data_IF_100231835084
#
_entry.id   IF_100231835084
#
_cell.length_a   1.000
_cell.length_b   1.000
_cell.length_c   1.000
_cell.angle_alpha   90.00
_cell.angle_beta   90.00
_cell.angle_gamma   90.00
#
_symmetry.space_group_name_H-M   'P 1'
#
loop_
_entity.id
_entity.type
_entity.pdbx_description
1 polymer ?
#
# COMPACT_ATOMS: atom_id res chain seq x y z
N UNK A 1 32.04 -47.40 3.15
CA UNK A 1 30.66 -46.22 3.48
C UNK A 1 31.49 -44.90 3.93
N UNK A 2 31.06 -43.41 2.76
CA UNK A 2 31.83 -42.20 2.93
C UNK A 2 30.49 -42.01 3.88
N UNK A 3 30.87 -41.20 5.00
CA UNK A 3 29.92 -40.53 6.36
C UNK A 3 29.04 -39.22 5.59
N UNK A 4 28.24 -39.51 5.95
CA UNK A 4 26.67 -38.43 6.25
C UNK A 4 27.51 -37.07 5.66
N UNK A 5 28.46 -36.40 6.91
CA UNK A 5 28.84 -35.56 6.87
C UNK A 5 30.07 -35.04 5.36
N UNK A 6 30.15 -35.95 4.40
CA UNK A 6 30.69 -35.54 3.22
C UNK A 6 29.33 -34.89 2.60
N UNK A 7 28.10 -35.49 2.74
CA UNK A 7 27.12 -34.64 1.80
C UNK A 7 26.24 -33.21 2.38
N UNK A 8 26.90 -32.96 3.73
CA UNK A 8 26.25 -31.68 4.04
C UNK A 8 27.20 -30.50 3.32
N UNK A 9 26.16 -29.12 2.80
CA UNK A 9 27.03 -28.14 2.22
C UNK A 9 27.89 -27.70 3.21
N UNK A 10 29.22 -27.55 3.48
CA UNK A 10 30.03 -26.62 4.43
C UNK A 10 28.95 -25.51 4.11
N UNK A 11 28.55 -25.13 5.61
CA UNK A 11 28.03 -23.58 5.76
C UNK A 11 29.36 -22.57 6.01
N UNK A 12 29.20 -22.03 4.81
CA UNK A 12 30.22 -20.74 4.69
C UNK A 12 29.35 -19.75 6.40
N UNK A 13 30.70 -19.35 6.54
CA UNK A 13 30.84 -19.10 8.20
C UNK A 13 30.68 -17.42 7.77
N UNK A 14 29.49 -17.24 7.84
CA UNK A 14 29.40 -15.81 7.60
C UNK A 14 30.37 -14.94 8.39
N UNK A 15 31.36 -14.00 7.24
CA UNK A 15 32.20 -13.44 8.18
C UNK A 15 31.46 -11.78 8.36
N UNK A 16 31.08 -11.73 9.50
CA UNK A 16 30.50 -10.52 10.21
C UNK A 16 31.39 -9.30 10.25
N UNK A 17 32.51 -9.56 10.41
CA UNK A 17 33.13 -8.07 10.28
C UNK A 17 33.52 -7.64 8.98
N UNK A 18 33.88 -8.52 7.89
CA UNK A 18 33.13 -8.21 6.81
C UNK A 18 32.41 -7.24 6.58
N UNK A 19 30.99 -7.73 6.88
CA UNK A 19 30.07 -7.17 6.22
C UNK A 19 29.70 -5.74 7.13
N UNK A 20 30.19 -5.65 8.40
CA UNK A 20 29.93 -4.49 8.82
C UNK A 20 31.03 -3.09 8.71
N UNK A 21 32.26 -3.86 7.96
CA UNK A 21 33.17 -2.92 7.40
C UNK A 21 32.22 -2.05 5.64
N UNK A 22 31.72 -2.89 5.24
CA UNK A 22 30.76 -2.52 4.01
C UNK A 22 29.71 -1.77 4.40
N UNK A 23 29.14 -1.87 5.83
CA UNK A 23 28.06 -0.88 6.14
C UNK A 23 28.64 0.63 6.67
N UNK A 24 29.84 0.94 6.74
CA UNK A 24 30.82 1.78 7.67
C UNK A 24 30.85 2.22 5.99
N UNK A 25 31.26 1.39 5.10
CA UNK A 25 32.09 2.29 3.81
C UNK A 25 30.97 3.12 3.08
N UNK A 26 29.58 2.89 3.38
CA UNK A 26 28.34 3.78 3.04
C UNK A 26 27.92 4.97 3.86
N UNK A 27 28.24 5.74 3.16
CA UNK A 27 27.71 7.30 4.12
C UNK A 27 26.70 7.70 5.43
N UNK A 28 25.47 6.85 4.26
CA UNK A 28 24.70 6.72 5.48
C UNK A 28 23.80 5.85 6.10
N UNK A 29 24.47 4.95 6.05
CA UNK A 29 24.46 3.54 7.19
C UNK A 29 25.80 4.21 8.02
N UNK A 30 26.48 4.49 8.05
CA UNK A 30 27.49 4.83 8.55
C UNK A 30 27.07 6.26 9.76
N UNK A 31 26.56 7.10 9.27
CA UNK A 31 25.57 8.07 9.48
C UNK A 31 24.52 7.67 10.54
N UNK A 32 23.86 6.64 10.06
CA UNK A 32 22.95 6.28 11.07
C UNK A 32 23.14 5.40 11.63
N UNK A 33 24.50 4.36 12.19
CA UNK A 33 24.75 4.13 13.09
C UNK A 33 25.44 4.68 14.14
N UNK A 34 26.45 5.45 13.96
CA UNK A 34 26.92 6.56 14.75
C UNK A 34 25.56 7.55 15.06
N UNK A 35 24.79 8.18 14.38
CA UNK A 35 23.46 9.35 14.91
C UNK A 35 23.13 8.25 15.82
N UNK A 36 22.64 7.27 16.57
CA UNK A 36 22.19 6.31 17.26
C UNK A 36 22.49 5.24 17.68
N UNK A 37 24.22 5.43 18.04
CA UNK A 37 24.86 4.88 18.71
C UNK A 37 24.87 3.43 19.22
N UNK A 38 24.89 2.90 17.96
CA UNK A 38 24.29 1.13 17.72
C UNK A 38 25.20 -0.02 18.27
N UNK A 39 24.93 -0.59 19.23
CA UNK A 39 26.10 -1.90 19.41
C UNK A 39 26.05 -2.92 18.24
N UNK A 40 27.09 -3.52 18.05
CA UNK A 40 27.76 -4.55 17.19
C UNK A 40 26.44 -5.76 17.33
N UNK A 41 25.78 -5.81 18.47
CA UNK A 41 24.75 -6.87 18.95
C UNK A 41 23.34 -6.49 17.94
N UNK A 42 23.04 -5.12 18.52
CA UNK A 42 22.06 -4.38 17.47
C UNK A 42 22.15 -4.58 16.01
N UNK A 43 23.45 -4.39 15.54
CA UNK A 43 23.32 -4.24 13.82
C UNK A 43 23.41 -6.06 13.45
N UNK A 44 23.98 -6.75 14.13
CA UNK A 44 23.98 -8.33 13.43
C UNK A 44 22.68 -8.35 14.20
N UNK A 45 21.37 -8.07 14.92
CA UNK A 45 20.39 -8.37 14.67
C UNK A 45 19.76 -7.54 13.71
N UNK A 46 19.90 -6.47 13.23
CA UNK A 46 19.12 -5.76 12.28
C UNK A 46 20.05 -5.90 10.50
N UNK A 47 20.47 -6.88 10.11
CA UNK A 47 21.88 -7.31 9.40
C UNK A 47 20.63 -7.36 8.03
N UNK A 48 20.00 -7.96 8.04
CA UNK A 48 18.90 -8.26 7.01
C UNK A 48 17.92 -7.14 6.69
N UNK A 49 17.77 -6.20 7.71
CA UNK A 49 17.37 -4.71 6.67
C UNK A 49 18.49 -3.84 6.89
N UNK A 50 19.37 -3.95 6.84
CA UNK A 50 20.66 -2.76 6.39
C UNK A 50 20.87 -3.60 5.12
N UNK A 51 21.02 -4.60 4.69
CA UNK A 51 21.28 -5.39 3.34
C UNK A 51 20.37 -5.12 2.62
N UNK A 52 18.96 -5.12 2.94
CA UNK A 52 17.86 -5.12 2.27
C UNK A 52 17.75 -3.51 1.47
N UNK A 53 18.23 -2.90 2.50
CA UNK A 53 17.98 -1.27 2.39
C UNK A 53 19.16 -0.94 1.16
N UNK A 54 19.88 -1.37 1.26
CA UNK A 54 21.44 -1.06 0.61
C UNK A 54 21.16 -1.89 -1.00
N UNK A 55 20.78 -3.02 -1.03
CA UNK A 55 20.04 -3.54 -2.33
C UNK A 55 19.09 -2.46 -2.75
N UNK A 56 17.86 -2.34 -2.35
CA UNK A 56 17.08 -1.32 -2.95
C UNK A 56 17.36 0.01 -3.05
N UNK A 57 18.21 0.70 -2.09
CA UNK A 57 19.02 1.86 -2.65
C UNK A 57 20.05 1.93 -3.39
N UNK A 58 20.65 0.80 -4.21
CA UNK A 58 20.99 0.77 -5.32
C UNK A 58 20.32 0.83 -6.63
N UNK A 59 19.48 0.07 -6.59
CA UNK A 59 18.15 -0.48 -7.52
C UNK A 59 17.68 1.26 -7.65
N UNK A 60 17.37 2.17 -6.63
CA UNK A 60 16.33 3.99 -6.56
C UNK A 60 17.38 4.56 -6.88
N UNK A 61 19.17 4.24 -7.07
CA UNK A 61 20.21 5.48 -7.69
C UNK A 61 20.01 5.04 -9.04
N UNK A 62 19.68 3.72 -9.95
CA UNK A 62 19.87 3.92 -11.33
C UNK A 62 18.47 3.78 -11.46
N UNK A 63 17.44 4.11 -10.87
CA UNK A 63 15.93 4.48 -11.60
C UNK A 63 16.02 5.61 -12.72
N UNK A 64 14.86 5.29 -13.75
CA UNK A 64 14.65 6.30 -14.54
C UNK A 64 13.36 7.12 -14.51
N UNK A 65 12.64 6.26 -13.69
CA UNK A 65 11.25 6.73 -13.89
C UNK A 65 10.19 5.81 -13.17
N UNK A 66 9.04 6.12 -12.47
CA UNK A 66 7.81 4.96 -11.97
C UNK A 66 7.25 3.89 -13.04
N UNK A 67 7.49 4.33 -14.13
CA UNK A 67 7.09 3.34 -14.89
C UNK A 67 7.95 1.81 -14.97
N UNK A 68 9.50 2.31 -15.27
CA UNK A 68 10.54 1.53 -15.18
C UNK A 68 11.58 1.30 -13.53
N UNK A 69 10.46 1.58 -12.69
CA UNK A 69 10.75 1.13 -11.07
C UNK A 69 10.91 -0.36 -11.17
N UNK A 70 12.45 -0.79 -11.10
CA UNK A 70 12.35 -2.28 -10.12
C UNK A 70 12.55 -2.50 -9.27
N UNK A 71 12.25 -1.63 -8.52
CA UNK A 71 12.35 -2.13 -6.58
C UNK A 71 10.57 -3.14 -7.00
N UNK A 72 11.07 -3.51 -6.28
CA UNK A 72 9.73 -4.70 -5.64
C UNK A 72 8.69 -3.97 -5.19
N UNK A 73 8.78 -2.48 -5.06
CA UNK A 73 7.88 -1.21 -4.31
C UNK A 73 7.98 0.06 -5.19
N UNK A 74 7.23 -0.15 -6.26
CA UNK A 74 7.72 1.31 -7.20
C UNK A 74 6.91 2.14 -6.66
N UNK A 75 7.80 3.70 -6.56
CA UNK A 75 7.36 4.50 -6.09
C UNK A 75 8.10 4.78 -4.44
N UNK A 76 8.27 3.99 -4.19
CA UNK A 76 8.79 4.09 -2.91
C UNK A 76 10.48 4.44 -2.80
N UNK A 77 10.94 4.46 -1.69
CA UNK A 77 12.69 4.74 -1.08
C UNK A 77 12.75 4.09 0.29
N UNK A 78 13.73 3.20 0.42
CA UNK A 78 13.71 2.86 1.78
C UNK A 78 14.42 3.41 2.35
N UNK A 79 14.37 3.55 4.21
CA UNK A 79 14.78 3.89 4.73
C UNK A 79 14.95 3.55 6.21
N UNK A 80 15.96 3.18 6.58
CA UNK A 80 16.25 2.70 8.33
C UNK A 80 16.13 3.17 9.13
N UNK A 81 15.10 2.55 9.94
CA UNK A 81 14.81 3.48 11.37
C UNK A 81 15.03 2.57 12.31
N UNK A 82 14.84 3.08 13.46
CA UNK A 82 14.72 2.26 15.14
C UNK A 82 13.83 2.48 15.82
N UNK A 83 13.25 1.37 16.06
CA UNK A 83 12.18 1.12 16.73
C UNK A 83 12.31 0.57 17.83
N UNK A 84 12.20 0.65 19.12
CA UNK A 84 12.58 0.45 20.33
C UNK A 84 13.68 -0.63 20.32
N UNK A 85 14.42 0.18 20.21
CA UNK A 85 16.05 -0.33 19.97
C UNK A 85 16.84 -1.33 18.63
N UNK A 86 15.69 -1.58 18.10
CA UNK A 86 15.39 -2.88 17.17
C UNK A 86 15.85 -1.71 15.72
N UNK A 87 16.72 -2.39 14.79
CA UNK A 87 16.91 -1.95 13.11
C UNK A 87 15.88 -2.49 12.06
N UNK A 88 14.81 -1.75 11.87
CA UNK A 88 14.00 -1.79 10.20
C UNK A 88 13.80 -1.16 9.25
N UNK A 89 12.95 -1.57 8.47
CA UNK A 89 12.86 -1.17 7.47
C UNK A 89 11.38 -0.34 7.14
N UNK A 90 11.37 1.37 6.64
CA UNK A 90 10.45 1.41 6.46
C UNK A 90 10.41 2.16 4.68
N UNK A 91 9.78 2.85 4.36
CA UNK A 91 9.33 3.06 3.16
C UNK A 91 8.83 4.01 3.05
N UNK A 92 9.26 5.68 2.61
CA UNK A 92 8.67 6.96 2.13
C UNK A 92 8.95 7.02 0.34
N UNK A 93 8.14 8.39 -0.08
CA UNK A 93 8.29 7.94 -1.41
C UNK A 93 9.77 8.58 -2.29
N UNK A 94 9.54 7.84 -3.24
CA UNK A 94 10.57 8.18 -3.81
C UNK A 94 10.86 9.13 -4.72
N UNK A 95 11.67 10.23 -5.42
CA UNK A 95 11.89 11.20 -6.31
C UNK A 95 11.07 11.22 -7.52
N UNK A 96 10.19 10.40 -8.03
CA UNK A 96 9.38 10.38 -8.86
C UNK A 96 8.27 10.21 -8.43
N UNK A 97 8.11 9.99 -7.41
CA UNK A 97 6.71 9.70 -6.71
C UNK A 97 6.03 11.07 -5.90
N UNK A 98 6.96 12.27 -6.71
CA UNK A 98 6.95 13.95 -6.34
C UNK A 98 5.09 13.69 -6.07
N UNK A 99 4.65 14.91 -5.14
CA UNK A 99 3.03 14.99 -5.80
C UNK A 99 2.44 16.18 -6.99
N UNK A 100 2.44 15.07 -8.27
CA UNK A 100 1.24 15.22 -9.25
C UNK A 100 0.64 15.85 -7.96
N UNK A 101 -0.15 16.95 -8.52
CA UNK A 101 -1.47 17.23 -8.01
C UNK A 101 -2.40 15.95 -7.78
N UNK A 102 -2.15 14.72 -7.73
CA UNK A 102 -3.07 13.70 -7.51
C UNK A 102 -4.62 13.64 -6.86
N UNK A 103 -4.94 14.81 -6.69
CA UNK A 103 -6.56 15.00 -6.45
C UNK A 103 -7.25 14.74 -7.30
N UNK A 104 -6.46 15.39 -8.67
CA UNK A 104 -6.99 14.84 -9.80
C UNK A 104 -7.00 13.28 -10.67
N UNK A 105 -6.32 12.59 -9.43
CA UNK A 105 -6.42 11.12 -9.64
C UNK A 105 -7.18 10.66 -9.04
N UNK A 106 -8.49 11.29 -8.02
CA UNK A 106 -9.28 10.62 -7.06
C UNK A 106 -10.85 11.43 -7.84
N UNK A 107 -11.49 10.61 -8.18
CA UNK A 107 -12.76 11.09 -8.80
C UNK A 107 -13.29 10.73 -7.34
N UNK A 108 -13.87 11.76 -6.30
CA UNK A 108 -14.81 11.21 -5.08
C UNK A 108 -16.37 11.99 -5.18
N UNK A 109 -16.85 10.96 -4.51
CA UNK A 109 -18.69 11.09 -4.90
C UNK A 109 -19.38 11.29 -3.44
N UNK A 110 -19.67 12.02 -2.91
CA UNK A 110 -19.92 12.54 -1.39
C UNK A 110 -19.10 12.20 -0.61
N UNK A 111 -18.12 12.50 -0.74
CA UNK A 111 -17.04 12.35 0.20
C UNK A 111 -16.49 13.96 0.41
N UNK A 112 -15.89 14.56 1.73
CA UNK A 112 -15.70 15.68 2.09
C UNK A 112 -13.99 15.85 1.96
N UNK A 113 -13.84 16.57 1.24
CA UNK A 113 -12.27 16.67 0.44
C UNK A 113 -11.10 16.55 1.68
N UNK A 114 -11.68 16.69 2.72
CA UNK A 114 -10.58 16.69 4.35
C UNK A 114 -10.17 15.13 4.35
N UNK A 115 -11.29 14.14 3.93
CA UNK A 115 -10.31 13.13 4.30
C UNK A 115 -9.67 12.46 3.77
N UNK A 116 -8.91 13.49 2.37
CA UNK A 116 -8.15 12.92 1.64
C UNK A 116 -7.08 13.85 2.24
N UNK A 117 -6.57 14.18 3.27
CA UNK A 117 -5.29 14.81 4.35
C UNK A 117 -5.04 13.74 4.97
N UNK A 118 -5.57 12.17 4.40
CA UNK A 118 -5.40 11.14 5.48
C UNK A 118 -3.67 10.54 4.60
N UNK A 119 -2.49 10.19 5.89
CA UNK A 119 -1.42 9.76 5.34
C UNK A 119 -0.65 9.00 5.75
N UNK A 120 -0.38 7.99 5.12
CA UNK A 120 0.14 6.76 5.42
C UNK A 120 1.56 6.97 6.59
N UNK A 121 1.67 8.36 6.07
CA UNK A 121 3.15 8.71 7.19
C UNK A 121 2.53 8.69 9.25
N UNK A 122 1.40 8.71 9.27
CA UNK A 122 0.59 8.98 10.02
C UNK A 122 -0.38 7.69 10.42
N UNK A 123 0.00 6.67 10.20
CA UNK A 123 -0.82 5.31 10.47
C UNK A 123 -0.46 4.39 11.02
N UNK A 124 -0.92 4.54 12.25
CA UNK A 124 -1.11 3.36 13.26
C UNK A 124 -0.45 2.16 13.43
N UNK A 125 0.33 1.99 13.85
CA UNK A 125 0.82 0.08 14.16
C UNK A 125 0.34 -0.83 14.87
N UNK A 126 -0.19 0.01 16.03
CA UNK A 126 -0.69 -0.29 17.54
C UNK A 126 -1.72 -1.49 16.87
N UNK A 127 -1.85 -3.01 17.54
CA UNK A 127 -2.16 -4.08 17.17
C UNK A 127 -1.76 -4.58 16.19
N UNK A 128 -2.31 -6.36 16.09
CA UNK A 128 -1.85 -7.12 14.93
C UNK A 128 -2.63 -6.80 13.75
N UNK A 129 -4.05 -6.43 13.82
CA UNK A 129 -4.83 -6.21 13.19
C UNK A 129 -4.27 -5.09 12.02
N UNK A 130 -3.90 -3.83 12.40
CA UNK A 130 -3.50 -2.77 11.88
C UNK A 130 -2.05 -3.19 11.53
N UNK A 131 -1.38 -3.77 11.64
CA UNK A 131 -0.02 -4.52 11.19
C UNK A 131 -0.63 -5.24 9.80
N UNK A 132 -1.51 -6.01 9.87
CA UNK A 132 -1.54 -6.78 8.95
C UNK A 132 -2.00 -6.25 7.16
N UNK A 133 -3.28 -4.98 8.12
CA UNK A 133 -3.73 -4.45 7.20
C UNK A 133 -2.75 -3.32 5.81
N UNK A 134 -1.86 -2.96 7.47
CA UNK A 134 -0.94 -1.88 6.77
C UNK A 134 0.52 -2.90 5.39
N UNK A 135 0.56 -4.19 5.68
CA UNK A 135 1.39 -5.26 5.08
C UNK A 135 0.42 -5.33 3.91
N UNK A 136 -0.74 -5.70 3.56
CA UNK A 136 -2.01 -5.88 2.49
C UNK A 136 -1.66 -5.09 1.75
N UNK A 137 -1.69 -3.51 2.36
CA UNK A 137 -1.81 -2.10 1.68
C UNK A 137 -0.66 -2.36 0.93
N UNK A 138 0.57 -2.02 1.60
CA UNK A 138 1.95 -1.73 1.35
C UNK A 138 1.98 -2.66 -0.18
N UNK A 139 1.66 -4.19 -0.10
CA UNK A 139 1.70 -5.06 -0.93
C UNK A 139 0.78 -5.05 -2.37
N UNK A 140 -0.43 -4.40 -2.45
CA UNK A 140 -1.38 -4.03 -3.37
C UNK A 140 -0.66 -2.87 -3.84
N UNK A 141 -0.12 -1.90 -3.14
CA UNK A 141 0.34 -0.46 -3.91
C UNK A 141 1.28 -0.82 -4.69
N UNK A 142 2.69 -1.82 -3.84
CA UNK A 142 3.45 -2.04 -4.43
C UNK A 142 3.42 -3.16 -5.70
N UNK A 143 2.32 -3.60 -5.84
CA UNK A 143 2.55 -5.06 -7.11
C UNK A 143 0.90 -4.50 -8.09
N UNK A 144 0.35 -3.72 -7.46
CA UNK A 144 -1.03 -3.87 -8.34
C UNK A 144 -0.60 -2.96 -9.96
N UNK A 145 -0.62 -3.71 -11.02
CA UNK A 145 -0.55 -3.05 -12.45
C UNK A 145 -1.94 -3.64 -13.11
N UNK A 146 -1.90 -3.18 -14.52
CA UNK A 146 -2.71 -3.79 -15.73
C UNK A 146 -2.56 -4.86 -15.77
N UNK A 147 -1.24 -5.85 -15.31
CA UNK A 147 -1.17 -7.27 -15.99
C UNK A 147 -0.91 -7.64 -14.66
N UNK A 148 -0.58 -6.99 -13.43
CA UNK A 148 -0.98 -7.79 -12.33
C UNK A 148 -2.12 -7.88 -11.39
N UNK A 149 -3.26 -8.14 -11.17
CA UNK A 149 -4.15 -7.86 -10.77
C UNK A 149 -4.40 -8.28 -9.61
N UNK A 150 -4.66 -8.02 -8.35
CA UNK A 150 -4.78 -8.33 -6.87
C UNK A 150 -5.92 -8.07 -6.81
N UNK A 151 -6.41 -9.24 -6.14
CA UNK A 151 -8.01 -8.98 -5.06
C UNK A 151 -8.00 -7.69 -4.27
N UNK A 152 -9.07 -6.55 -4.21
CA UNK A 152 -8.82 -5.68 -2.94
C UNK A 152 -9.39 -6.30 -1.40
N UNK A 153 -9.52 -5.49 -0.73
CA UNK A 153 -9.53 -5.34 0.67
C UNK A 153 -11.13 -4.70 1.35
N UNK A 154 -11.49 -6.00 2.23
CA UNK A 154 -13.19 -5.38 2.84
C UNK A 154 -12.54 -5.37 4.35
N UNK A 155 -12.39 -4.05 4.60
CA UNK A 155 -11.88 -3.50 5.87
C UNK A 155 -13.15 -3.29 6.86
N UNK A 156 -13.67 -4.64 7.77
CA UNK A 156 -14.75 -4.48 8.70
C UNK A 156 -14.49 -3.74 9.79
N UNK A 157 -15.09 -3.32 11.03
CA UNK A 157 -15.04 -3.73 12.75
C UNK A 157 -15.32 -2.64 13.54
N UNK A 158 -15.64 -1.74 14.32
CA UNK A 158 -16.14 -0.86 15.38
C UNK A 158 -16.39 0.16 14.61
N UNK A 159 -17.38 1.04 14.99
CA UNK A 159 -17.72 2.50 14.53
C UNK A 159 -16.60 3.20 15.21
N UNK A 160 -16.01 4.17 14.44
CA UNK A 160 -14.53 5.02 14.69
C UNK A 160 -13.24 4.36 14.87
N UNK A 161 -13.13 3.22 14.67
CA UNK A 161 -12.11 2.18 14.31
C UNK A 161 -11.29 2.56 13.34
N UNK A 162 -11.53 3.77 12.26
CA UNK A 162 -10.58 4.48 11.39
C UNK A 162 -10.65 3.86 9.92
N UNK A 163 -11.74 2.84 9.61
CA UNK A 163 -11.95 2.17 8.65
C UNK A 163 -11.73 3.55 7.24
N UNK A 164 -12.43 4.14 7.38
CA UNK A 164 -12.27 5.45 6.12
C UNK A 164 -11.58 5.94 6.04
N UNK A 165 -10.33 6.18 7.20
CA UNK A 165 -8.81 6.59 7.43
C UNK A 165 -8.02 5.62 6.51
N UNK A 166 -8.48 4.30 6.73
CA UNK A 166 -7.82 3.21 6.15
C UNK A 166 -7.86 3.51 4.47
N UNK A 167 -8.80 3.60 4.63
CA UNK A 167 -9.20 3.56 2.90
C UNK A 167 -8.83 4.71 2.25
N UNK A 168 -8.47 6.24 2.57
CA UNK A 168 -8.61 7.43 2.43
C UNK A 168 -7.15 7.09 1.96
N UNK A 169 -6.31 6.72 3.53
CA UNK A 169 -4.71 6.64 2.67
C UNK A 169 -4.38 5.47 1.80
N UNK A 170 -4.93 4.69 1.90
CA UNK A 170 -5.00 3.44 0.39
C UNK A 170 -5.39 4.39 -1.26
N UNK A 171 -5.82 4.90 -1.08
CA UNK A 171 -6.51 5.86 -1.87
C UNK A 171 -5.45 6.87 -2.27
N UNK A 172 -5.24 7.68 -1.37
CA UNK A 172 -3.68 8.48 -1.75
C UNK A 172 -3.02 8.13 -2.45
N UNK A 173 -2.10 7.06 -1.55
CA UNK A 173 -0.81 6.23 -2.17
C UNK A 173 -1.18 6.29 -3.66
N UNK A 174 -2.32 5.41 -4.28
CA UNK A 174 -2.29 4.91 -4.93
C UNK A 174 -2.60 6.06 -6.31
N UNK A 175 -3.54 7.01 -6.17
CA UNK A 175 -3.07 8.27 -6.74
C UNK A 175 -1.77 8.95 -6.75
N UNK A 176 -1.33 8.70 -5.84
CA UNK A 176 0.32 9.72 -5.79
C UNK A 176 1.03 8.75 -6.91
N UNK A 177 0.91 7.14 -7.47
CA UNK A 177 1.38 6.69 -7.95
C UNK A 177 0.79 6.85 -9.47
N UNK A 178 -0.40 7.47 -9.77
CA UNK A 178 -0.57 7.86 -10.69
C UNK A 178 -2.20 6.83 -11.49
N UNK A 179 -2.50 6.17 -10.05
CA UNK A 179 -3.67 5.59 -10.50
C UNK A 179 -5.09 6.27 -10.43
N UNK A 180 -6.23 5.52 -11.01
CA UNK A 180 -7.40 6.41 -11.28
C UNK A 180 -8.25 5.88 -9.98
N UNK A 181 -8.48 6.62 -9.32
CA UNK A 181 -9.12 6.11 -8.25
C UNK A 181 -10.67 6.59 -8.04
N UNK A 182 -11.79 5.76 -8.23
CA UNK A 182 -12.81 6.32 -7.71
C UNK A 182 -13.58 6.30 -6.40
N UNK A 183 -13.69 7.43 -5.24
CA UNK A 183 -13.90 7.04 -4.15
C UNK A 183 -15.45 7.73 -3.88
N UNK A 184 -16.10 7.05 -3.00
CA UNK A 184 -17.32 6.76 -3.36
C UNK A 184 -18.05 6.56 -1.52
N UNK A 185 -18.69 7.67 -0.99
CA UNK A 185 -19.61 7.19 0.02
C UNK A 185 -21.01 6.94 0.02
N UNK A 186 -20.94 5.44 -0.17
CA UNK A 186 -21.88 4.36 -0.09
C UNK A 186 -23.52 4.51 -0.07
N UNK A 187 -23.54 4.90 1.65
CA UNK A 187 -25.17 5.49 1.48
C UNK A 187 -25.47 6.75 1.22
N UNK A 188 -24.95 8.03 0.44
CA UNK A 188 -25.29 8.75 -0.19
C UNK A 188 -25.41 8.42 -1.88
N UNK A 189 -24.59 7.59 -1.76
CA UNK A 189 -24.93 6.77 -3.81
C UNK A 189 -26.24 6.34 -3.53
N UNK A 190 -26.52 4.98 -2.69
CA UNK A 190 -27.93 4.47 -2.62
C UNK A 190 -28.79 5.48 -2.47
N UNK A 191 -28.75 6.56 -1.37
CA UNK A 191 -29.27 7.59 -1.24
C UNK A 191 -30.15 8.27 -2.94
N UNK A 192 -28.94 8.62 -3.69
CA UNK A 192 -29.11 9.12 -5.08
C UNK A 192 -29.95 8.68 -5.61
N UNK A 193 -29.23 7.38 -5.76
CA UNK A 193 -29.90 6.15 -6.95
C UNK A 193 -31.07 6.28 -6.91
N UNK A 194 -31.15 5.50 -5.32
CA UNK A 194 -32.79 5.60 -5.24
C UNK A 194 -34.12 6.79 -5.56
N UNK A 195 -33.40 8.02 -5.45
CA UNK A 195 -34.33 9.40 -6.89
C UNK A 195 -33.83 9.28 -7.74
N UNK A 196 -32.58 8.67 -8.43
CA UNK A 196 -32.64 8.80 -10.09
C UNK A 196 -33.18 7.65 -11.14
N UNK A 197 -34.05 6.46 -10.29
CA UNK A 197 -34.40 5.66 -11.02
C UNK A 197 -35.40 5.89 -11.95
N UNK A 198 -35.08 5.72 -13.45
CA UNK A 198 -35.62 5.91 -14.37
C UNK A 198 -35.66 7.13 -15.39
N UNK A 199 -34.30 7.74 -14.91
CA UNK A 199 -33.58 9.03 -15.43
C UNK A 199 -32.00 8.64 -15.74
N UNK A 200 -31.52 9.42 -17.29
CA UNK A 200 -30.35 8.94 -17.97
C UNK A 200 -29.43 9.03 -16.97
N UNK A 201 -28.82 9.61 -15.89
CA UNK A 201 -28.10 10.11 -15.17
C UNK A 201 -27.71 8.56 -14.23
N UNK A 202 -28.86 7.58 -14.05
CA UNK A 202 -28.47 6.81 -13.22
C UNK A 202 -27.63 5.56 -14.13
N UNK A 203 -27.70 5.65 -15.14
CA UNK A 203 -26.81 4.17 -15.72
C UNK A 203 -25.91 4.85 -16.17
N UNK A 204 -25.65 6.31 -16.47
CA UNK A 204 -24.03 6.91 -16.44
C UNK A 204 -23.04 6.40 -15.12
N UNK A 205 -23.51 6.75 -13.83
CA UNK A 205 -22.75 6.39 -12.55
C UNK A 205 -22.58 5.28 -12.51
N UNK A 206 -23.42 4.11 -12.40
CA UNK A 206 -23.17 2.76 -12.51
C UNK A 206 -22.14 2.33 -13.66
N UNK A 207 -21.77 3.27 -15.03
CA UNK A 207 -21.06 2.74 -15.74
C UNK A 207 -19.70 3.00 -15.81
N UNK A 208 -19.55 4.55 -14.77
CA UNK A 208 -18.40 4.98 -14.04
C UNK A 208 -17.85 4.05 -12.89
N UNK A 209 -18.72 3.71 -12.11
CA UNK A 209 -18.52 2.82 -11.38
C UNK A 209 -17.88 1.11 -11.84
N UNK A 210 -18.54 0.81 -12.48
CA UNK A 210 -18.05 -0.49 -13.15
C UNK A 210 -16.76 -0.44 -14.14
N UNK A 211 -16.40 0.75 -14.64
CA UNK A 211 -14.99 0.86 -15.59
C UNK A 211 -13.92 1.38 -15.09
N UNK A 212 -14.03 2.27 -13.95
CA UNK A 212 -13.15 2.83 -13.04
C UNK A 212 -11.69 1.87 -12.50
N UNK A 213 -10.23 1.99 -12.68
CA UNK A 213 -9.42 1.35 -12.20
C UNK A 213 -9.43 1.17 -11.24
N UNK A 214 -9.47 1.60 -9.99
CA UNK A 214 -9.97 1.12 -8.64
C UNK A 214 -11.22 1.76 -8.37
N UNK A 215 -12.32 1.14 -7.48
CA UNK A 215 -12.96 1.53 -6.60
C UNK A 215 -13.10 1.72 -5.16
N UNK A 216 -13.31 2.55 -4.47
CA UNK A 216 -13.57 2.64 -2.93
C UNK A 216 -14.88 2.54 -2.89
N UNK A 217 -15.79 2.20 -1.97
CA UNK A 217 -16.75 2.13 -1.47
C UNK A 217 -17.02 2.34 0.14
N UNK A 218 -16.81 3.39 0.70
CA UNK A 218 -16.84 3.91 2.16
C UNK A 218 -18.34 3.57 2.60
N UNK A 219 -18.34 3.14 4.00
CA UNK A 219 -19.36 2.30 4.77
C UNK A 219 -20.38 1.83 4.06
N UNK A 220 -20.03 0.30 3.07
CA UNK A 220 -21.17 -0.13 3.29
C UNK A 220 -21.99 -0.95 3.81
N UNK A 221 -23.07 -0.84 4.61
CA UNK A 221 -24.06 -1.44 5.46
C UNK A 221 -24.35 -0.01 6.49
N UNK A 222 -24.12 1.21 6.21
CA UNK A 222 -24.79 1.97 6.70
C UNK A 222 -25.92 2.64 6.05
N UNK A 223 -26.47 2.50 4.91
CA UNK A 223 -27.42 2.53 4.03
C UNK A 223 -28.99 1.67 4.74
N UNK A 224 -30.29 2.45 4.37
CA UNK A 224 -31.30 1.70 4.79
C UNK A 224 -31.28 0.39 3.81
N UNK A 225 -31.59 -1.03 4.15
CA UNK A 225 -31.72 -2.08 3.28
C UNK A 225 -32.40 -2.29 2.28
N UNK A 226 -32.05 -2.19 1.03
CA UNK A 226 -32.56 -2.18 -0.49
C UNK A 226 -32.31 -3.36 -1.29
N UNK A 227 -33.42 -4.75 -1.21
CA UNK A 227 -33.19 -5.50 -1.80
C UNK A 227 -32.61 -5.24 -3.39
N UNK A 228 -33.61 -4.29 -4.27
CA UNK A 228 -33.15 -3.87 -5.48
C UNK A 228 -32.34 -3.31 -5.68
N UNK A 229 -31.48 -2.01 -4.44
CA UNK A 229 -30.15 -1.95 -4.21
C UNK A 229 -29.06 -2.67 -5.08
N UNK A 230 -29.37 -4.03 -3.82
CA UNK A 230 -28.22 -4.96 -3.35
C UNK A 230 -27.90 -5.63 -4.86
N UNK A 231 -29.24 -5.98 -5.40
CA UNK A 231 -29.46 -6.87 -6.83
C UNK A 231 -29.03 -6.17 -8.35
N UNK A 232 -29.27 -5.25 -8.64
CA UNK A 232 -29.50 -4.58 -9.51
C UNK A 232 -28.56 -3.43 -9.85
N UNK A 233 -27.91 -3.06 -8.86
CA UNK A 233 -26.97 -2.32 -8.74
C UNK A 233 -25.19 -2.60 -8.09
N UNK A 234 -25.57 -2.77 -7.26
CA UNK A 234 -24.31 -3.49 -6.52
C UNK A 234 -23.87 -4.61 -7.01
N UNK A 235 -24.57 -5.74 -7.01
CA UNK A 235 -24.51 -6.94 -7.87
C UNK A 235 -24.16 -6.74 -9.38
N UNK A 236 -24.48 -6.15 -10.05
CA UNK A 236 -24.06 -6.07 -11.70
C UNK A 236 -22.55 -5.26 -11.09
N UNK A 237 -22.32 -4.00 -10.45
CA UNK A 237 -21.39 -3.53 -10.72
C UNK A 237 -20.04 -4.45 -10.36
N UNK A 238 -20.18 -5.21 -9.10
CA UNK A 238 -19.04 -6.65 -8.63
C UNK A 238 -18.81 -7.33 -9.06
N UNK A 239 -20.00 -7.83 -10.18
CA UNK A 239 -20.20 -8.84 -10.83
C UNK A 239 -18.74 -8.22 -12.02
N UNK A 240 -19.01 -7.33 -12.89
CA UNK A 240 -18.61 -6.68 -13.59
C UNK A 240 -17.23 -6.62 -13.27
N UNK A 241 -16.75 -6.12 -11.89
CA UNK A 241 -15.42 -5.76 -12.13
C UNK A 241 -14.45 -7.47 -11.82
N UNK A 242 -15.02 -8.04 -11.12
CA UNK A 242 -14.65 -9.65 -11.14
C UNK A 242 -14.41 -10.15 -12.36
N UNK A 243 -15.19 -9.56 -13.09
CA UNK A 243 -14.96 -10.60 -14.37
C UNK A 243 -13.56 -9.67 -15.59
N UNK A 244 -13.79 -8.41 -14.88
CA UNK A 244 -12.63 -7.57 -15.80
C UNK A 244 -11.12 -7.25 -15.14
N UNK A 245 -10.70 -7.81 -13.75
CA UNK A 245 -10.54 -7.95 -13.15
C UNK A 245 -9.68 -6.42 -11.97
N UNK A 246 -11.06 -5.94 -12.20
CA UNK A 246 -10.61 -3.76 -11.24
C UNK A 246 -11.11 -4.59 -10.14
N UNK A 247 -9.81 -3.88 -9.07
CA UNK A 247 -9.93 -4.02 -7.81
C UNK A 247 -11.02 -2.80 -6.97
N UNK A 248 -11.84 -3.71 -5.89
CA UNK A 248 -12.59 -2.79 -5.27
C UNK A 248 -12.49 -3.11 -3.50
#
# INVERSE_FOLDING_TARGET
MKKINDFLPKTEQIDYDEIIDRFMADPIISNFIIKNDLTNDTIKAGINDILTYMDEKNICNQCKGLFECKLNSPGFWPKLILYNGDIGLEYERCRYNRAVDSSKNISSFYVPKKIFQASIEDFDLIGQERKEIHRYMMNFIKNYSKNNYIKGMYVSGLYGAGKTYILAVMANELAKLGRQITFVYYPDLVRELKSSIGKDNFETKIDILKHTEILFLDDIGGETPNAFIRDEVLGPILQYRLLDQLPT
#
